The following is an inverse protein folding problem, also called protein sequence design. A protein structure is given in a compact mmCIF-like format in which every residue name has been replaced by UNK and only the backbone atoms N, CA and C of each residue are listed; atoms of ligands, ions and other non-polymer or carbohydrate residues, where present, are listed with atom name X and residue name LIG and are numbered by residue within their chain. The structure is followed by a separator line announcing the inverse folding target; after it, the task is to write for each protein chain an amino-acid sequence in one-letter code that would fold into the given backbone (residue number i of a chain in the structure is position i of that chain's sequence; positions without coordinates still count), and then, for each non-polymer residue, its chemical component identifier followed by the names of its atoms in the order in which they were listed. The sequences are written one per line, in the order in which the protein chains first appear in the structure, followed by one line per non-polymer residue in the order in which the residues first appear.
data_IF_136832609554
#
_entry.id   IF_136832609554
#
_cell.length_a   1.000
_cell.length_b   1.000
_cell.length_c   1.000
_cell.angle_alpha   90.00
_cell.angle_beta   90.00
_cell.angle_gamma   90.00
#
_symmetry.space_group_name_H-M   'P 1'
#
loop_
_entity.id
_entity.type
_entity.pdbx_description
1 polymer ?
#
# COMPACT_ATOMS: atom_id res chain seq x y z
N UNK A 1 -10.64 -17.49 10.77
CA UNK A 1 -9.84 -18.88 11.63
C UNK A 1 -8.26 -17.70 11.69
N UNK A 2 -8.04 -17.67 12.93
CA UNK A 2 -6.96 -16.82 13.68
C UNK A 2 -5.96 -17.57 13.32
N UNK A 3 -4.49 -17.40 12.70
CA UNK A 3 -3.55 -17.81 12.41
C UNK A 3 -2.40 -17.44 13.48
N UNK A 4 -2.05 -18.39 14.98
CA UNK A 4 -0.73 -17.77 15.62
C UNK A 4 0.61 -17.97 14.77
N UNK A 5 0.85 -16.80 14.16
CA UNK A 5 2.31 -17.07 13.55
C UNK A 5 3.34 -17.21 14.71
N UNK A 6 2.90 -17.76 15.34
CA UNK A 6 4.23 -17.92 16.23
C UNK A 6 4.59 -19.31 16.73
N UNK A 7 4.21 -20.07 15.81
CA UNK A 7 3.88 -21.67 15.55
C UNK A 7 4.11 -22.49 14.16
N UNK A 8 4.53 -23.51 14.50
CA UNK A 8 5.09 -24.10 13.35
C UNK A 8 6.41 -23.21 12.35
N UNK A 9 6.65 -24.39 11.26
CA UNK A 9 7.37 -23.79 10.54
C UNK A 9 7.12 -22.08 10.16
N UNK A 10 8.54 -21.73 10.30
CA UNK A 10 8.34 -19.87 9.27
C UNK A 10 7.88 -19.96 8.04
N UNK A 11 8.07 -20.76 6.71
CA UNK A 11 7.99 -21.07 5.68
C UNK A 11 6.87 -21.15 4.94
N UNK A 12 5.96 -22.38 5.53
CA UNK A 12 4.67 -22.27 5.31
C UNK A 12 3.83 -21.87 5.99
N UNK A 13 3.66 -20.73 7.24
CA UNK A 13 3.11 -19.93 7.86
C UNK A 13 3.20 -18.43 7.08
N UNK A 14 4.55 -18.14 6.64
CA UNK A 14 4.52 -16.94 5.72
C UNK A 14 3.37 -17.00 4.49
N UNK A 15 3.66 -17.95 3.81
CA UNK A 15 3.83 -18.30 2.33
C UNK A 15 2.08 -18.50 2.74
N UNK A 16 1.22 -18.85 3.36
CA UNK A 16 -0.18 -19.45 3.81
C UNK A 16 -0.88 -17.73 3.83
N UNK A 17 0.12 -17.08 4.62
CA UNK A 17 -0.77 -15.56 4.85
C UNK A 17 -0.28 -14.99 3.53
N UNK A 18 0.52 -15.11 2.96
CA UNK A 18 0.72 -14.22 1.71
C UNK A 18 -0.27 -14.15 0.54
N UNK A 19 -0.45 -15.47 -0.15
CA UNK A 19 -0.96 -15.62 -0.77
C UNK A 19 -2.39 -14.82 -0.84
N UNK A 20 -3.47 -15.29 0.27
CA UNK A 20 -4.34 -14.73 0.08
C UNK A 20 -4.28 -12.85 -0.14
N UNK A 21 -2.93 -11.98 0.38
CA UNK A 21 -2.62 -11.13 0.00
C UNK A 21 -2.61 -11.15 -1.14
N UNK A 22 -1.47 -11.44 -1.88
CA UNK A 22 -1.18 -11.41 -3.25
C UNK A 22 -2.76 -11.26 -4.17
N UNK A 23 -3.68 -12.42 -3.56
CA UNK A 23 -4.59 -12.34 -4.61
C UNK A 23 -5.66 -11.02 -4.18
N UNK A 24 -6.10 -10.68 -3.22
CA UNK A 24 -6.00 -9.27 -2.67
C UNK A 24 -6.05 -8.31 -3.22
N UNK A 25 -4.42 -7.77 -3.39
CA UNK A 25 -4.13 -7.23 -4.16
C UNK A 25 -4.19 -6.87 -5.80
N UNK A 26 -3.90 -7.86 -6.30
CA UNK A 26 -4.29 -8.02 -7.51
C UNK A 26 -5.84 -7.61 -8.34
N UNK A 27 -6.95 -8.13 -7.02
CA UNK A 27 -8.11 -8.13 -7.32
C UNK A 27 -8.13 -6.13 -6.91
N UNK A 28 -7.50 -5.83 -5.95
CA UNK A 28 -7.88 -4.15 -5.87
C UNK A 28 -7.87 -3.65 -7.10
N UNK A 29 -6.54 -4.27 -8.18
CA UNK A 29 -5.94 -3.44 -8.91
C UNK A 29 -7.01 -3.85 -10.29
N UNK A 30 -7.29 -4.74 -10.27
CA UNK A 30 -8.61 -5.65 -11.10
C UNK A 30 -9.78 -4.33 -11.11
N UNK A 31 -9.93 -4.26 -10.02
CA UNK A 31 -11.39 -3.42 -9.48
C UNK A 31 -11.04 -1.62 -9.70
N UNK A 32 -10.21 -1.26 -9.64
CA UNK A 32 -9.75 0.08 -10.14
C UNK A 32 -9.77 0.17 -11.68
N UNK A 33 -9.38 -0.88 -12.42
CA UNK A 33 -9.00 -0.88 -13.91
C UNK A 33 -10.71 -0.88 -14.25
N UNK A 34 -11.88 -1.78 -13.76
CA UNK A 34 -13.15 -1.69 -13.77
C UNK A 34 -13.69 -0.55 -14.10
N UNK A 35 -13.50 0.24 -12.37
CA UNK A 35 -14.15 1.78 -12.48
C UNK A 35 -13.68 2.31 -13.42
N UNK A 36 -12.48 2.76 -14.05
CA UNK A 36 -11.73 3.54 -14.75
C UNK A 36 -12.39 2.89 -16.52
N UNK A 37 -12.88 1.78 -16.69
CA UNK A 37 -13.47 1.15 -17.77
C UNK A 37 -14.57 1.62 -17.97
N UNK A 38 -15.51 1.91 -16.77
CA UNK A 38 -16.78 1.91 -16.65
C UNK A 38 -17.09 3.10 -16.54
N UNK A 39 -16.93 4.20 -16.07
CA UNK A 39 -16.70 5.95 -16.29
C UNK A 39 -16.21 5.96 -17.89
N UNK A 40 -15.15 5.60 -18.20
CA UNK A 40 -14.42 5.78 -19.85
C UNK A 40 -15.65 5.65 -20.67
N UNK A 41 -16.09 4.31 -20.75
CA UNK A 41 -16.85 3.85 -21.60
C UNK A 41 -18.36 4.29 -21.68
N UNK A 42 -19.44 4.79 -20.38
CA UNK A 42 -20.44 5.26 -19.76
C UNK A 42 -20.65 6.81 -19.78
N UNK A 43 -19.04 7.64 -19.28
CA UNK A 43 -19.83 8.87 -19.10
C UNK A 43 -19.41 9.55 -19.97
N UNK A 44 -17.73 9.09 -20.51
CA UNK A 44 -17.60 9.36 -21.50
C UNK A 44 -15.55 10.14 -21.13
N UNK A 45 -15.15 10.32 -22.53
CA UNK A 45 -13.61 10.60 -22.26
C UNK A 45 -13.33 11.87 -21.24
N UNK A 46 -13.60 13.28 -21.12
CA UNK A 46 -13.85 13.58 -19.79
C UNK A 46 -14.28 13.71 -18.47
N UNK A 47 -14.95 13.19 -18.81
CA UNK A 47 -14.84 12.15 -17.11
C UNK A 47 -13.90 11.64 -16.82
N UNK A 48 -13.58 10.48 -17.90
CA UNK A 48 -12.32 9.87 -17.83
C UNK A 48 -10.87 10.56 -17.19
N UNK A 49 -10.90 11.39 -17.77
CA UNK A 49 -10.34 12.66 -17.42
C UNK A 49 -9.94 13.28 -16.42
N UNK A 50 -11.46 13.66 -16.34
CA UNK A 50 -11.47 14.32 -14.72
C UNK A 50 -10.71 13.53 -13.62
N UNK A 51 -11.31 12.26 -13.48
CA UNK A 51 -11.32 11.44 -12.70
C UNK A 51 -9.56 10.99 -12.63
N UNK A 52 -8.67 10.64 -13.67
CA UNK A 52 -7.05 10.58 -13.94
C UNK A 52 -6.66 11.74 -13.23
N UNK A 53 -7.02 12.78 -13.11
CA UNK A 53 -6.23 14.13 -12.96
C UNK A 53 -5.95 14.16 -11.63
N UNK A 54 -7.19 13.61 -10.25
CA UNK A 54 -7.33 13.44 -9.40
C UNK A 54 -6.29 12.38 -8.68
N UNK A 55 -6.07 11.67 -9.45
CA UNK A 55 -5.38 10.03 -9.85
C UNK A 55 -4.11 10.62 -8.35
N UNK A 56 -3.18 11.36 -8.62
CA UNK A 56 -2.28 11.87 -7.85
C UNK A 56 -3.39 12.53 -6.14
N UNK A 57 -3.32 13.18 -6.13
CA UNK A 57 -3.96 13.53 -4.71
C UNK A 57 -4.59 12.28 -3.99
N UNK A 58 -5.59 11.60 -4.67
CA UNK A 58 -5.99 10.56 -4.41
C UNK A 58 -4.89 9.32 -3.49
N UNK A 59 -3.93 9.36 -4.62
CA UNK A 59 -2.70 8.11 -4.23
C UNK A 59 -2.12 8.94 -2.65
N UNK A 60 -1.78 10.39 -2.55
CA UNK A 60 -1.30 10.70 -1.12
C UNK A 60 -2.30 10.64 -0.36
N UNK A 61 -3.56 11.13 -0.22
CA UNK A 61 -4.84 11.21 0.58
C UNK A 61 -4.98 9.86 1.02
N UNK A 62 -4.90 8.79 0.41
CA UNK A 62 -5.22 7.36 0.25
C UNK A 62 -3.64 6.32 0.90
N UNK A 63 -3.19 6.94 0.76
CA UNK A 63 -1.61 6.42 0.72
C UNK A 63 -1.71 6.70 2.47
N UNK A 64 -1.68 8.19 2.77
CA UNK A 64 -1.50 9.01 3.96
C UNK A 64 -2.19 7.76 4.91
N UNK A 65 -3.64 7.62 4.57
CA UNK A 65 -4.72 6.59 5.42
C UNK A 65 -4.40 5.51 5.97
N UNK A 66 -4.47 5.01 4.60
CA UNK A 66 -3.91 3.15 4.60
C UNK A 66 -2.20 3.29 5.44
N UNK A 67 -1.41 3.90 5.33
CA UNK A 67 -0.02 4.12 6.61
C UNK A 67 -0.40 4.39 7.95
N UNK A 68 -1.12 4.97 8.14
CA UNK A 68 -1.67 5.51 9.56
C UNK A 68 -2.60 4.32 10.41
N UNK A 69 -2.94 3.99 9.34
CA UNK A 69 -4.16 2.66 9.93
C UNK A 69 -3.35 1.38 10.25
N UNK A 70 -2.55 1.13 9.02
CA UNK A 70 -1.53 0.01 9.01
C UNK A 70 -0.31 -0.06 10.46
N UNK A 71 0.03 1.70 10.57
CA UNK A 71 0.84 1.54 11.73
C UNK A 71 0.41 1.44 13.46
N UNK A 72 -1.06 2.10 13.13
CA UNK A 72 -1.95 1.74 14.59
C UNK A 72 -2.29 0.00 14.77
N UNK A 73 -2.10 -0.83 13.67
CA UNK A 73 -2.19 -2.38 14.48
C UNK A 73 -0.91 -3.23 14.72
N UNK A 74 0.20 -2.28 14.56
CA UNK A 74 1.27 -2.96 15.00
C UNK A 74 1.28 -3.00 16.30
N UNK A 75 0.70 -2.26 16.91
CA UNK A 75 0.95 -2.74 18.55
C UNK A 75 -0.13 -3.97 18.92
N UNK A 76 -1.07 -3.91 18.24
CA UNK A 76 -2.26 -5.04 18.69
C UNK A 76 -1.35 -6.39 17.75
N UNK A 77 -0.83 -6.46 17.08
CA UNK A 77 -0.08 -8.19 16.46
C UNK A 77 0.95 -8.30 17.95
N UNK A 78 1.40 -6.70 18.21
CA UNK A 78 2.69 -7.42 19.18
C UNK A 78 1.48 -8.13 20.49
N UNK A 79 0.81 -7.55 20.51
CA UNK A 79 -0.05 -8.00 21.97
C UNK A 79 -0.54 -9.06 21.77
N UNK A 80 -1.06 -9.47 20.21
CA UNK A 80 -1.71 -11.12 20.30
C UNK A 80 -0.24 -12.03 20.96
N UNK A 81 0.76 -11.48 19.68
CA UNK A 81 1.73 -12.14 20.17
C UNK A 81 2.21 -12.73 21.25
N UNK A 82 2.07 -11.85 22.31
CA UNK A 82 2.58 -11.62 23.64
C UNK A 82 1.21 -12.91 24.33
N UNK A 83 0.24 -12.95 23.82
CA UNK A 83 -1.31 -12.93 24.22
C UNK A 83 -2.11 -12.75 25.28
N UNK A 84 -1.95 -10.87 25.65
CA UNK A 84 -2.57 -10.13 26.36
C UNK A 84 -3.40 -9.94 25.39
N UNK A 85 -4.34 -10.53 25.94
CA UNK A 85 -5.96 -10.68 25.41
C UNK A 85 -6.39 -8.62 25.32
N UNK A 86 -6.32 -8.51 27.04
CA UNK A 86 -6.37 -7.45 27.64
C UNK A 86 -5.90 -5.80 26.91
N UNK A 87 -4.56 -6.31 26.50
CA UNK A 87 -3.98 -5.08 25.61
C UNK A 87 -4.32 -5.43 24.14
N UNK A 88 -4.33 -6.18 24.02
CA UNK A 88 -5.47 -6.30 22.60
C UNK A 88 -6.75 -5.75 22.21
N UNK A 89 -7.65 -5.68 22.87
CA UNK A 89 -9.11 -5.05 23.21
C UNK A 89 -8.45 -3.46 23.55
N UNK A 90 -7.57 -3.16 24.17
CA UNK A 90 -6.94 -2.17 24.38
C UNK A 90 -6.34 -1.19 23.13
N UNK A 91 -6.19 -1.90 22.24
CA UNK A 91 -4.78 -1.42 21.48
C UNK A 91 -5.99 -1.41 20.40
N UNK A 92 -7.12 -2.03 19.70
CA UNK A 92 -8.12 -1.89 19.20
C UNK A 92 -9.15 -0.40 19.08
N UNK A 93 -9.39 -0.75 20.82
CA UNK A 93 -10.07 0.57 21.23
C UNK A 93 -9.42 2.11 21.11
N UNK A 94 -8.38 2.06 21.33
CA UNK A 94 -7.31 3.19 21.02
C UNK A 94 -7.45 3.61 19.80
N UNK A 95 -6.87 2.65 18.83
CA UNK A 95 -6.48 3.00 17.48
C UNK A 95 -7.95 3.54 16.21
N UNK A 96 -8.96 2.72 17.36
CA UNK A 96 -10.30 3.24 16.80
C UNK A 96 -10.32 4.56 16.74
N UNK A 97 -10.63 5.06 18.02
CA UNK A 97 -10.31 6.59 18.71
C UNK A 97 -9.42 7.18 17.37
N UNK A 98 -8.54 6.91 17.55
CA UNK A 98 -7.12 7.59 17.32
C UNK A 98 -7.81 7.69 15.16
N UNK A 99 -8.11 6.62 15.03
CA UNK A 99 -8.53 6.60 13.81
C UNK A 99 -9.83 7.37 13.49
N UNK A 100 -10.62 7.82 13.67
CA UNK A 100 -11.94 8.77 14.31
C UNK A 100 -11.38 9.85 14.31
N UNK A 101 -10.12 10.25 15.12
CA UNK A 101 -9.69 11.87 15.40
C UNK A 101 -9.09 12.15 13.67
N UNK A 102 -7.72 11.11 13.11
CA UNK A 102 -7.87 11.28 11.76
C UNK A 102 -8.36 11.44 11.26
N UNK A 103 -9.60 10.68 10.94
CA UNK A 103 -10.69 11.04 9.87
C UNK A 103 -11.31 12.11 9.62
N UNK A 104 -11.54 12.95 10.88
CA UNK A 104 -12.26 13.98 10.80
C UNK A 104 -11.15 15.02 10.68
N UNK A 105 -9.65 14.94 10.76
CA UNK A 105 -9.00 15.88 10.42
C UNK A 105 -8.62 16.06 8.88
N UNK A 106 -8.27 14.79 8.64
CA UNK A 106 -7.84 14.52 7.33
C UNK A 106 -9.20 14.82 6.14
N UNK A 107 -10.40 14.35 6.40
CA UNK A 107 -11.42 15.00 6.04
C UNK A 107 -11.86 16.49 5.95
N UNK A 108 -11.16 17.46 6.86
CA UNK A 108 -11.47 18.43 7.31
C UNK A 108 -10.64 19.41 6.15
N UNK A 109 -9.32 19.27 6.27
CA UNK A 109 -8.09 19.32 5.91
C UNK A 109 -8.20 18.96 4.29
N UNK A 110 -9.02 18.02 3.49
CA UNK A 110 -8.67 17.50 2.37
C UNK A 110 -10.15 18.31 1.47
N UNK A 111 -11.13 18.48 2.09
CA UNK A 111 -12.18 18.85 1.51
C UNK A 111 -11.63 20.67 1.26
N UNK A 112 -11.19 21.05 2.09
CA UNK A 112 -10.51 22.77 2.28
C UNK A 112 -9.56 22.97 1.15
N UNK A 113 -8.45 22.16 1.06
CA UNK A 113 -7.56 22.08 0.04
C UNK A 113 -7.44 21.57 -1.55
N UNK A 114 -8.76 21.06 -1.51
CA UNK A 114 -8.76 19.84 -2.95
C UNK A 114 -9.07 21.61 -3.76
N UNK A 115 -9.65 22.22 -3.91
CA UNK A 115 -10.17 23.17 -4.41
C UNK A 115 -8.98 24.01 -5.18
N UNK A 116 -7.94 24.46 -4.45
CA UNK A 116 -6.41 25.27 -4.40
C UNK A 116 -5.75 24.18 -5.12
N UNK A 117 -5.31 22.70 -4.68
CA UNK A 117 -4.82 21.62 -5.33
C UNK A 117 -5.02 21.09 -6.83
N UNK A 118 -6.16 21.33 -7.08
CA UNK A 118 -6.53 21.08 -8.57
C UNK A 118 -6.68 22.33 -9.30
N UNK A 119 -6.55 23.71 -8.88
CA UNK A 119 -5.72 25.00 -9.51
C UNK A 119 -4.56 24.79 -9.70
N UNK A 120 -3.52 24.34 -8.36
CA UNK A 120 -1.98 24.37 -8.49
C UNK A 120 -1.95 23.40 -9.40
N UNK A 121 -2.32 22.05 -9.56
CA UNK A 121 -2.01 21.11 -10.60
C UNK A 121 -2.36 21.05 -12.12
N UNK A 122 -3.14 22.86 -12.73
CA UNK A 122 -3.43 23.35 -13.82
C UNK A 122 -4.48 22.51 -14.57
N UNK A 123 -5.66 22.13 -13.62
CA UNK A 123 -6.10 20.64 -13.92
C UNK A 123 -7.39 21.70 -14.92
N UNK A 124 -7.45 21.09 -16.42
CA UNK A 124 -8.74 21.87 -17.62
C UNK A 124 -9.64 22.11 -17.08
N UNK A 125 -10.08 23.61 -17.38
CA UNK A 125 -11.58 24.03 -16.70
C UNK A 125 -12.53 23.20 -17.15
N UNK A 126 -12.71 22.83 -18.78
CA UNK A 126 -13.47 21.35 -19.02
C UNK A 126 -13.87 20.40 -17.99
N UNK A 127 -13.27 19.59 -17.56
CA UNK A 127 -13.38 18.68 -16.88
C UNK A 127 -12.84 19.45 -15.21
N UNK A 128 -13.10 20.18 -14.73
CA UNK A 128 -12.26 20.95 -13.48
C UNK A 128 -13.73 20.65 -12.71
N UNK A 129 -14.82 20.86 -12.76
CA UNK A 129 -15.88 20.94 -11.69
C UNK A 129 -16.15 19.35 -12.11
N UNK A 130 -16.19 18.68 -13.28
CA UNK A 130 -16.22 16.93 -12.62
C UNK A 130 -15.43 16.26 -11.73
N UNK A 131 -13.80 16.51 -12.12
CA UNK A 131 -12.48 16.19 -10.92
C UNK A 131 -13.13 16.79 -9.54
N UNK A 132 -13.61 17.95 -9.08
CA UNK A 132 -13.80 18.44 -7.97
C UNK A 132 -14.95 17.79 -7.26
N UNK A 133 -16.09 17.16 -8.45
CA UNK A 133 -16.84 16.65 -7.63
C UNK A 133 -16.58 15.36 -7.03
N UNK A 134 -15.78 14.47 -8.11
CA UNK A 134 -15.24 12.92 -7.75
C UNK A 134 -14.46 13.20 -6.54
N UNK A 135 -13.75 13.94 -6.24
CA UNK A 135 -12.60 13.84 -5.24
C UNK A 135 -13.04 14.47 -3.63
N UNK A 136 -14.12 15.52 -4.24
CA UNK A 136 -15.15 15.96 -3.07
C UNK A 136 -15.94 14.87 -2.34
N UNK A 137 -16.92 14.07 -3.25
CA UNK A 137 -16.94 12.75 -2.55
C UNK A 137 -16.49 11.71 -1.88
N UNK A 138 -15.20 11.44 -2.63
CA UNK A 138 -14.08 10.80 -1.49
C UNK A 138 -13.73 11.25 -0.71
N UNK A 139 -13.34 12.50 -0.38
CA UNK A 139 -12.81 13.07 0.54
C UNK A 139 -13.90 13.09 2.00
N UNK A 140 -15.09 13.22 0.99
CA UNK A 140 -16.10 13.08 2.31
C UNK A 140 -16.67 12.12 2.64
N UNK A 141 -16.07 10.86 1.94
CA UNK A 141 -16.63 9.13 2.11
C UNK A 141 -14.89 9.09 3.11
N UNK A 142 -13.99 9.48 3.48
CA UNK A 142 -12.94 9.21 3.89
C UNK A 142 -13.04 7.98 5.04
N UNK A 143 -14.02 8.78 5.45
CA UNK A 143 -14.65 7.92 6.81
C UNK A 143 -14.51 6.10 6.40
N UNK A 144 -15.21 5.80 5.63
CA UNK A 144 -15.54 4.46 5.02
C UNK A 144 -14.13 3.60 4.01
N UNK A 145 -13.11 4.38 3.87
CA UNK A 145 -11.77 3.45 3.26
C UNK A 145 -11.39 3.78 4.93
N UNK A 146 -11.06 4.65 5.20
CA UNK A 146 -10.33 4.41 6.48
C UNK A 146 -10.44 3.11 7.84
N UNK A 147 -11.80 3.29 7.59
CA UNK A 147 -12.44 1.99 8.73
C UNK A 147 -12.25 0.77 8.12
N UNK A 148 -12.26 0.75 7.25
CA UNK A 148 -12.26 -0.10 5.90
C UNK A 148 -10.72 -1.25 6.05
N UNK A 149 -9.77 0.20 6.19
CA UNK A 149 -8.75 -0.24 6.22
C UNK A 149 -8.13 -0.56 7.35
N UNK A 150 -8.37 0.08 8.65
CA UNK A 150 -8.35 -0.29 9.69
C UNK A 150 -8.48 -1.30 10.32
N UNK A 151 -9.87 -2.03 10.24
CA UNK A 151 -10.56 -3.05 10.28
C UNK A 151 -9.77 -4.56 9.99
N UNK A 152 -9.51 -3.93 7.80
CA UNK A 152 -8.85 -5.42 7.78
C UNK A 152 -7.31 -5.41 7.95
N UNK A 153 -6.62 -4.49 8.19
CA UNK A 153 -5.16 -4.25 9.32
C UNK A 153 -5.70 -4.92 10.48
N UNK A 154 -6.47 -4.93 11.31
CA UNK A 154 -6.52 -5.36 12.60
C UNK A 154 -7.26 -7.44 12.27
N UNK A 155 -7.31 -7.85 11.17
CA UNK A 155 -7.70 -9.23 11.08
C UNK A 155 -6.33 -9.51 11.01
N UNK A 156 -6.00 -8.81 9.45
CA UNK A 156 -4.13 -8.98 9.21
C UNK A 156 -3.57 -9.40 10.68
N UNK A 157 -3.48 -8.02 11.56
CA UNK A 157 -2.76 -8.09 12.54
C UNK A 157 -2.54 -9.75 13.64
N UNK A 158 -3.96 -9.74 13.85
CA UNK A 158 -4.15 -11.40 14.39
C UNK A 158 -4.46 -12.49 13.84
N UNK A 159 -3.63 -12.59 12.79
CA UNK A 159 -3.07 -13.70 11.79
C UNK A 159 -4.43 -14.02 10.46
N UNK A 160 -5.06 -12.99 10.45
CA UNK A 160 -6.61 -13.63 9.34
C UNK A 160 -6.18 -12.48 8.23
N UNK A 161 -5.51 -13.23 7.38
CA UNK A 161 -5.38 -12.68 5.62
C UNK A 161 -6.82 -13.03 5.09
N UNK A 162 -7.52 -14.03 4.85
CA UNK A 162 -8.67 -14.64 4.15
C UNK A 162 -9.66 -14.03 4.49
N UNK A 163 -10.07 -13.59 5.73
CA UNK A 163 -11.30 -12.92 5.76
C UNK A 163 -11.32 -11.16 4.98
N UNK A 164 -10.36 -10.20 5.45
CA UNK A 164 -10.29 -9.08 4.29
C UNK A 164 -10.28 -9.03 3.18
N UNK A 165 -9.52 -10.78 2.56
CA UNK A 165 -9.65 -10.63 1.32
C UNK A 165 -11.38 -10.91 0.58
N UNK A 166 -12.08 -11.66 1.37
CA UNK A 166 -13.33 -12.02 1.27
C UNK A 166 -14.35 -10.77 1.36
N UNK A 167 -14.08 -9.74 1.55
CA UNK A 167 -14.59 -8.65 2.15
C UNK A 167 -14.05 -7.76 0.69
N UNK A 168 -13.28 -8.18 0.47
CA UNK A 168 -12.15 -6.89 -0.95
C UNK A 168 -13.16 -7.35 -1.87
N UNK A 169 -13.17 -8.60 -2.19
CA UNK A 169 -13.70 -9.39 -3.44
C UNK A 169 -15.40 -8.74 -3.48
N UNK A 170 -15.94 -9.24 -2.29
CA UNK A 170 -17.67 -8.64 -2.29
C UNK A 170 -17.33 -6.87 -2.49
N UNK A 171 -16.53 -6.24 -1.81
CA UNK A 171 -16.68 -4.81 -1.78
C UNK A 171 -16.29 -4.36 -3.69
N UNK A 172 -15.35 -5.05 -4.14
CA UNK A 172 -15.23 -5.15 -5.41
C UNK A 172 -16.40 -5.45 -6.21
N UNK A 173 -17.16 -6.34 -6.31
CA UNK A 173 -18.06 -6.70 -7.41
C UNK A 173 -19.27 -5.99 -6.84
N UNK A 174 -19.41 -5.78 -5.27
CA UNK A 174 -20.60 -4.60 -5.05
C UNK A 174 -20.43 -2.75 -5.82
N UNK A 175 -19.24 -2.60 -6.05
CA UNK A 175 -18.65 -0.84 -6.58
C UNK A 175 -18.67 -1.38 -8.15
N UNK A 176 -18.75 -2.52 -8.78
CA UNK A 176 -18.93 -2.57 -9.93
C UNK A 176 -20.71 -2.49 -10.15
N UNK A 177 -21.18 -3.24 -10.00
CA UNK A 177 -22.96 -3.09 -9.42
C UNK A 177 -23.19 -2.07 -9.25
N UNK A 178 -22.95 -0.92 -8.27
CA UNK A 178 -23.40 0.29 -8.15
C UNK A 178 -22.57 1.15 -8.81
N UNK A 179 -21.58 0.71 -9.68
CA UNK A 179 -21.05 1.83 -10.97
C UNK A 179 -21.91 1.93 -12.00
N UNK A 180 -22.60 0.43 -12.37
CA UNK A 180 -23.52 0.38 -13.65
C UNK A 180 -24.73 0.83 -12.90
N UNK A 181 -25.23 1.10 -11.49
CA UNK A 181 -26.77 1.14 -11.43
C UNK A 181 -26.73 3.46 -11.27
N UNK A 182 -25.68 3.84 -10.46
CA UNK A 182 -25.67 4.91 -10.33
C UNK A 182 -25.01 5.56 -11.92
N UNK A 183 -23.99 4.96 -12.31
CA UNK A 183 -23.76 5.66 -13.70
C UNK A 183 -24.99 5.56 -14.96
N UNK A 184 -25.21 4.22 -15.39
CA UNK A 184 -26.06 3.95 -16.06
C UNK A 184 -28.00 4.28 -16.42
N UNK A 185 -28.54 3.98 -14.91
CA UNK A 185 -29.33 3.82 -14.57
C UNK A 185 -29.95 5.37 -13.99
N UNK A 186 -28.85 5.72 -13.07
CA UNK A 186 -29.45 7.36 -12.39
C UNK A 186 -28.64 8.49 -13.25
N UNK A 187 -27.60 7.86 -14.00
CA UNK A 187 -27.20 8.98 -15.09
C UNK A 187 -26.21 10.19 -13.71
N UNK A 188 -25.97 9.45 -12.88
CA UNK A 188 -24.77 10.49 -12.07
C UNK A 188 -23.41 11.07 -12.62
N UNK A 189 -23.17 10.26 -13.77
CA UNK A 189 -21.59 10.81 -14.32
C UNK A 189 -20.42 10.41 -12.91
N UNK A 190 -19.43 11.22 -12.91
CA UNK A 190 -18.31 10.79 -12.16
C UNK A 190 -18.67 10.95 -10.76
N UNK A 191 -19.70 11.52 -10.50
CA UNK A 191 -20.44 11.62 -9.12
C UNK A 191 -20.71 9.69 -8.61
N UNK A 192 -21.34 9.57 -9.68
CA UNK A 192 -21.91 8.06 -9.65
C UNK A 192 -20.99 6.88 -9.16
N UNK A 193 -19.41 7.10 -10.02
CA UNK A 193 -18.42 6.08 -9.37
C UNK A 193 -17.75 6.67 -8.57
N UNK A 194 -17.91 8.04 -7.59
CA UNK A 194 -17.50 8.23 -6.56
C UNK A 194 -18.19 7.96 -5.21
N UNK A 195 -19.64 7.42 -5.70
CA UNK A 195 -20.42 7.49 -4.46
C UNK A 195 -20.67 5.57 -4.43
N UNK A 196 -20.54 5.17 -5.66
CA UNK A 196 -20.37 3.50 -5.80
C UNK A 196 -19.26 3.05 -4.60
N UNK A 197 -18.01 3.99 -4.94
CA UNK A 197 -16.68 3.44 -4.14
C UNK A 197 -17.24 3.75 -2.81
N UNK A 198 -17.18 4.77 -2.31
CA UNK A 198 -17.58 4.96 -1.15
C UNK A 198 -18.61 4.49 -0.50
N UNK A 199 -19.98 4.26 -0.89
CA UNK A 199 -20.98 3.43 -0.29
C UNK A 199 -20.20 1.30 -0.34
N UNK A 200 -19.04 1.21 -1.90
CA UNK A 200 -18.74 -0.37 -1.32
C UNK A 200 -17.91 -0.72 -0.27
N UNK A 201 -16.85 0.34 -0.10
CA UNK A 201 -16.15 0.68 1.21
C UNK A 201 -16.91 0.25 2.28
N UNK A 202 -17.60 1.00 2.66
CA UNK A 202 -18.46 1.99 3.75
C UNK A 202 -18.99 0.00 4.34
N UNK A 203 -19.63 -0.55 3.55
CA UNK A 203 -20.58 -1.58 3.62
C UNK A 203 -19.54 -2.89 4.00
N UNK A 204 -18.71 -2.64 3.53
CA UNK A 204 -17.28 -3.94 3.85
C UNK A 204 -16.80 -3.36 4.84
N UNK A 205 -16.75 -1.61 5.58
CA UNK A 205 -15.95 -1.63 6.59
C UNK A 205 -17.14 -2.32 8.06
N UNK A 206 -18.75 -1.92 7.93
CA UNK A 206 -19.57 -2.58 8.63
C UNK A 206 -19.70 -3.68 8.63
N UNK A 207 -19.37 -4.57 7.31
CA UNK A 207 -18.73 -6.23 7.13
C UNK A 207 -17.71 -6.68 8.10
N UNK A 208 -16.65 -5.63 7.58
CA UNK A 208 -15.68 -6.29 9.02
C UNK A 208 -15.89 -5.99 10.41
N UNK A 209 -16.26 -4.96 10.88
CA UNK A 209 -17.26 -4.26 12.19
C UNK A 209 -17.58 -5.61 12.95
N UNK A 210 -18.69 -5.97 12.05
CA UNK A 210 -19.85 -7.07 12.38
C UNK A 210 -18.54 -8.28 12.65
N UNK A 211 -17.99 -9.08 11.81
CA UNK A 211 -17.59 -9.99 11.98
C UNK A 211 -16.44 -9.78 12.98
N UNK A 212 -16.09 -8.61 13.13
CA UNK A 212 -15.08 -8.75 14.25
C UNK A 212 -15.66 -8.74 15.70
N UNK A 213 -16.54 -8.37 15.78
CA UNK A 213 -17.81 -8.26 16.90
C UNK A 213 -18.19 -9.56 17.17
N UNK A 214 -18.76 -10.33 16.26
CA UNK A 214 -19.98 -11.84 16.57
C UNK A 214 -18.40 -12.86 16.33
N UNK A 215 -17.88 -12.83 15.91
CA UNK A 215 -16.71 -14.24 15.41
C UNK A 215 -15.25 -13.73 16.37
N UNK A 216 -14.78 -12.72 16.87
CA UNK A 216 -13.19 -12.60 17.27
C UNK A 216 -14.22 -11.88 19.12
N UNK A 217 -14.25 -12.57 19.73
CA UNK A 217 -14.63 -11.43 21.23
C UNK A 217 -13.42 -11.19 21.98
N UNK A 218 -11.99 -12.19 21.72
CA UNK A 218 -10.81 -11.64 22.47
C UNK A 218 -10.41 -10.39 21.87
N UNK A 219 -10.90 -10.13 20.33
CA UNK A 219 -10.36 -8.65 19.77
C UNK A 219 -11.79 -7.22 20.17
N UNK A 220 -12.59 -7.56 20.81
CA UNK A 220 -13.86 -6.84 20.75
C UNK A 220 -13.34 -6.07 22.23
N UNK A 221 -13.61 -4.76 21.56
CA UNK A 221 -13.31 -3.65 22.64
C UNK A 221 -14.60 -4.06 24.19
N UNK A 222 -14.39 -4.27 25.06
CA UNK A 222 -15.40 -3.68 26.36
C UNK A 222 -15.41 -2.62 27.00
N UNK A 223 -16.25 -2.18 27.12
CA UNK A 223 -16.80 -0.60 27.78
C UNK A 223 -15.55 0.06 28.43
N UNK A 224 -14.48 -0.39 29.34
CA UNK A 224 -13.70 0.22 30.02
C UNK A 224 -12.59 0.60 29.09
N UNK A 225 -12.86 0.07 28.37
CA UNK A 225 -10.91 0.08 26.75
C UNK A 225 -11.68 0.97 26.35
N UNK A 226 -12.74 1.90 26.00
CA UNK A 226 -12.83 2.90 25.19
C UNK A 226 -12.63 4.16 25.76
N UNK A 227 -11.39 4.43 25.92
CA UNK A 227 -10.05 5.68 26.68
C UNK A 227 -9.01 5.90 25.58
N UNK A 228 -8.23 7.04 25.60
CA UNK A 228 -7.15 7.26 24.92
C UNK A 228 -6.35 6.72 25.80
N UNK A 229 -5.40 5.74 25.79
CA UNK A 229 -4.05 5.45 26.15
C UNK A 229 -2.69 6.23 26.01
N UNK A 230 -2.44 6.63 27.11
CA UNK A 230 -1.36 8.10 26.56
C UNK A 230 -0.16 6.73 25.61
N UNK A 231 0.53 6.10 26.55
CA UNK A 231 1.17 4.99 26.10
C UNK A 231 1.06 4.25 24.57
N UNK A 232 -0.43 3.90 24.95
CA UNK A 232 -0.64 2.88 23.51
C UNK A 232 -1.32 4.28 22.30
N UNK A 233 -1.54 5.37 22.65
CA UNK A 233 -1.47 6.34 21.62
C UNK A 233 -0.11 6.82 21.06
N UNK A 234 0.96 6.65 22.20
CA UNK A 234 2.43 7.27 21.74
C UNK A 234 2.80 6.50 20.74
N UNK A 235 2.60 5.21 20.79
CA UNK A 235 3.34 4.04 20.18
C UNK A 235 2.57 3.75 18.70
N UNK A 236 1.08 4.02 19.13
CA UNK A 236 0.14 3.82 17.47
C UNK A 236 0.81 5.19 16.65
N UNK A 237 1.12 6.20 17.28
CA UNK A 237 1.13 7.35 16.51
C UNK A 237 2.91 7.25 16.10
N UNK A 238 3.74 6.64 16.91
CA UNK A 238 5.21 6.37 16.37
C UNK A 238 5.39 5.57 15.33
N UNK A 239 4.00 4.42 15.14
CA UNK A 239 4.62 3.78 14.07
C UNK A 239 3.86 4.11 12.77
N UNK A 240 2.65 5.14 12.50
CA UNK A 240 1.53 5.46 12.20
C UNK A 240 1.86 6.88 11.32
N UNK A 241 2.73 7.55 12.10
CA UNK A 241 2.93 8.89 11.19
C UNK A 241 3.75 8.82 10.12
N UNK A 242 5.37 7.90 10.84
CA UNK A 242 5.97 7.69 10.06
C UNK A 242 5.73 6.28 8.72
N UNK A 243 4.99 5.76 9.06
CA UNK A 243 4.01 5.34 7.77
C UNK A 243 3.46 5.68 6.70
N UNK A 244 2.97 6.72 7.12
CA UNK A 244 1.70 7.54 6.26
C UNK A 244 3.10 8.41 5.59
N UNK A 245 3.96 9.24 6.42
CA UNK A 245 4.81 9.46 5.54
C UNK A 245 5.64 9.11 4.43
N UNK A 246 5.80 7.84 4.81
CA UNK A 246 6.50 7.13 4.00
C UNK A 246 5.59 6.54 2.64
N UNK A 247 4.73 7.35 2.62
CA UNK A 247 3.41 6.84 1.17
C UNK A 247 3.07 7.89 0.75
N UNK A 248 3.61 9.06 1.55
CA UNK A 248 3.75 10.53 0.51
C UNK A 248 5.11 10.70 0.03
N UNK A 249 6.32 10.72 0.56
CA UNK A 249 7.76 10.43 0.09
C UNK A 249 7.92 9.85 -1.00
N UNK A 250 7.01 7.98 -1.10
CA UNK A 250 7.44 8.07 -1.80
C UNK A 250 6.66 7.91 -3.10
N UNK A 251 5.63 8.52 -3.24
CA UNK A 251 4.66 9.45 -4.33
C UNK A 251 5.59 10.79 -4.85
N UNK A 252 6.35 11.78 -4.01
CA UNK A 252 7.18 12.46 -4.52
C UNK A 252 7.80 12.13 -5.56
N UNK A 253 8.52 10.70 -5.22
CA UNK A 253 9.30 10.83 -5.64
C UNK A 253 9.21 10.00 -7.10
N UNK A 254 7.85 9.48 -7.42
CA UNK A 254 7.62 8.77 -8.62
C UNK A 254 7.00 10.08 -9.33
N UNK A 255 6.71 10.92 -8.55
CA UNK A 255 6.26 12.25 -9.68
C UNK A 255 7.78 12.96 -10.36
N UNK A 256 8.64 13.03 -9.41
CA UNK A 256 9.82 13.37 -9.68
C UNK A 256 10.25 12.58 -11.16
N UNK A 257 10.09 11.10 -11.18
CA UNK A 257 10.89 10.33 -12.51
C UNK A 257 9.71 10.75 -13.54
N UNK A 258 8.68 11.15 -13.34
CA UNK A 258 7.50 11.17 -14.34
C UNK A 258 8.30 12.35 -15.05
N UNK A 259 8.36 13.47 -13.93
CA UNK A 259 9.06 14.84 -15.11
C UNK A 259 10.37 14.70 -15.87
N UNK A 260 10.99 13.97 -15.56
CA UNK A 260 12.00 13.41 -16.01
C UNK A 260 11.32 12.84 -17.52
N UNK A 261 10.78 11.60 -17.90
CA UNK A 261 9.86 11.09 -18.79
C UNK A 261 9.16 11.75 -19.82
N UNK A 262 8.44 12.59 -19.03
CA UNK A 262 7.79 13.27 -19.55
C UNK A 262 8.74 14.42 -21.28
N UNK A 263 9.97 14.51 -21.03
CA UNK A 263 10.68 15.54 -21.93
C UNK A 263 11.06 14.18 -23.39
N UNK A 264 10.90 13.42 -23.09
CA UNK A 264 10.85 12.21 -24.47
C UNK A 264 9.42 11.78 -25.10
N UNK A 265 8.74 12.73 -24.91
CA UNK A 265 7.52 13.30 -25.95
C UNK A 265 6.64 12.14 -25.74
N UNK A 266 5.09 12.38 -26.57
CA UNK A 266 4.13 11.20 -25.93
C UNK A 266 4.11 9.51 -26.15
N UNK A 267 4.83 9.67 -27.22
CA UNK A 267 4.97 7.85 -27.70
C UNK A 267 5.96 7.35 -26.43
N UNK A 268 6.94 7.63 -25.71
CA UNK A 268 7.79 7.37 -24.43
C UNK A 268 6.52 7.56 -23.43
N UNK A 269 6.17 8.61 -23.07
CA UNK A 269 5.22 8.84 -21.74
C UNK A 269 4.04 7.82 -22.07
N UNK A 270 3.82 7.26 -22.95
CA UNK A 270 2.66 6.20 -23.38
C UNK A 270 3.38 4.39 -22.87
N UNK A 271 4.20 4.43 -23.47
CA UNK A 271 5.03 3.64 -23.31
C UNK A 271 5.33 2.75 -21.91
N UNK A 272 6.37 4.43 -21.66
CA UNK A 272 6.47 4.01 -19.57
C UNK A 272 5.20 3.97 -19.33
N UNK A 273 4.26 4.68 -19.40
CA UNK A 273 2.90 4.12 -18.32
C UNK A 273 2.10 3.08 -18.87
N UNK A 274 2.14 2.35 -19.99
CA UNK A 274 1.71 0.58 -20.14
C UNK A 274 2.81 -0.39 -19.27
N UNK A 275 4.16 -0.05 -19.24
CA UNK A 275 5.12 -0.51 -18.55
C UNK A 275 5.37 -0.25 -17.09
N UNK A 276 4.61 0.64 -16.54
CA UNK A 276 4.72 0.88 -15.04
C UNK A 276 3.24 0.44 -14.64
N UNK A 277 2.67 0.05 -15.12
CA UNK A 277 1.10 -0.71 -14.70
C UNK A 277 1.40 -2.38 -15.03
N UNK A 278 2.45 -3.01 -15.93
CA UNK A 278 2.84 -4.18 -15.68
C UNK A 278 3.89 -4.17 -14.16
N UNK A 279 4.92 -2.97 -14.61
CA UNK A 279 5.80 -3.24 -12.85
C UNK A 279 4.86 -2.82 -11.58
N UNK A 280 3.60 -2.36 -11.61
CA UNK A 280 2.71 -2.54 -10.52
C UNK A 280 2.64 -3.28 -10.25
N UNK A 281 1.95 -4.46 -11.02
CA UNK A 281 1.34 -5.90 -10.78
C UNK A 281 2.48 -6.53 -10.10
N UNK A 282 3.80 -6.56 -10.46
CA UNK A 282 4.80 -7.41 -10.09
C UNK A 282 4.98 -7.00 -8.36
N UNK A 283 4.98 -5.84 -8.37
CA UNK A 283 5.00 -5.32 -6.91
C UNK A 283 4.30 -5.47 -5.74
N UNK A 284 2.60 -5.96 -6.53
CA UNK A 284 2.20 -6.46 -5.41
C UNK A 284 2.40 -7.81 -5.11
N UNK A 285 3.39 -8.70 -5.36
CA UNK A 285 3.76 -9.64 -4.51
C UNK A 285 4.73 -9.59 -3.50
N UNK A 286 5.45 -8.58 -4.01
CA UNK A 286 6.98 -7.63 -2.66
C UNK A 286 5.63 -6.95 -1.40
N UNK A 287 4.65 -6.52 -2.01
CA UNK A 287 3.56 -5.77 -1.30
C UNK A 287 3.37 -6.61 -0.23
N UNK A 288 2.43 -7.74 -0.43
CA UNK A 288 1.96 -8.66 -0.25
C UNK A 288 3.18 -9.16 0.75
N UNK A 289 4.21 -9.51 0.83
CA UNK A 289 4.98 -10.34 1.77
C UNK A 289 5.50 -9.49 2.56
N UNK A 290 5.43 -7.91 1.75
CA UNK A 290 5.97 -6.97 3.11
C UNK A 290 5.09 -6.82 4.53
N UNK A 291 3.88 -6.99 3.62
CA UNK A 291 2.72 -6.98 4.89
C UNK A 291 2.68 -8.58 5.76
N UNK A 292 3.19 -9.52 5.05
CA UNK A 292 2.91 -10.44 5.81
C UNK A 292 4.48 -10.48 6.76
N UNK A 293 5.56 -9.58 6.11
CA UNK A 293 6.67 -10.25 7.45
C UNK A 293 6.12 -8.66 8.49
N UNK A 294 5.37 -7.73 8.49
CA UNK A 294 5.23 -6.57 9.70
C UNK A 294 4.02 -7.74 10.46
N UNK A 295 3.29 -8.13 9.81
CA UNK A 295 2.49 -9.38 11.43
C UNK A 295 3.36 -10.07 11.82
N UNK A 296 4.20 -11.17 10.95
CA UNK A 296 5.14 -12.30 11.41
C UNK A 296 6.01 -11.50 12.33
N UNK A 297 6.18 -10.15 12.00
CA UNK A 297 7.69 -10.30 12.99
C UNK A 297 6.90 -9.30 14.37
N UNK A 298 5.85 -8.85 14.18
CA UNK A 298 4.58 -8.22 14.99
C UNK A 298 4.46 -9.04 16.30
N UNK A 299 4.12 -10.15 15.37
CA UNK A 299 3.70 -11.28 16.81
C UNK A 299 4.54 -11.84 17.25
N UNK A 300 5.87 -12.63 16.40
CA UNK A 300 7.24 -13.17 17.36
C UNK A 300 8.01 -12.35 18.23
N UNK A 301 7.88 -10.86 17.85
CA UNK A 301 8.65 -9.81 18.34
C UNK A 301 7.75 -9.92 20.12
N UNK A 302 6.42 -9.61 20.24
CA UNK A 302 5.69 -9.63 21.15
C UNK A 302 5.44 -11.05 21.89
N UNK A 303 5.93 -11.75 21.70
CA UNK A 303 6.11 -13.33 21.84
C UNK A 303 7.59 -13.38 22.58
N UNK A 304 8.31 -12.35 22.04
CA UNK A 304 9.91 -12.34 22.51
C UNK A 304 10.64 -13.35 21.58
N UNK A 305 9.86 -14.52 20.45
CA UNK A 305 10.65 -14.79 19.80
C UNK A 305 11.61 -14.53 18.87
N UNK A 306 12.51 -13.90 19.08
CA UNK A 306 13.84 -13.12 18.00
C UNK A 306 14.60 -14.19 17.45
N UNK A 307 14.81 -14.92 17.47
CA UNK A 307 15.40 -16.31 16.65
C UNK A 307 14.56 -16.69 15.32
N UNK A 308 13.16 -16.48 15.78
CA UNK A 308 12.10 -16.65 15.00
C UNK A 308 11.87 -15.83 13.94
N UNK A 309 11.95 -14.49 14.31
CA UNK A 309 11.83 -13.35 13.38
C UNK A 309 13.26 -13.60 12.50
N UNK A 310 13.97 -13.71 12.48
CA UNK A 310 15.46 -13.66 12.04
C UNK A 310 15.44 -15.33 11.10
N UNK A 311 15.22 -15.35 11.04
CA UNK A 311 14.35 -17.11 10.60
C UNK A 311 13.38 -16.85 9.62
N UNK A 312 12.26 -16.31 9.97
CA UNK A 312 11.14 -15.42 9.24
C UNK A 312 11.96 -15.11 7.81
N UNK A 313 12.44 -14.11 8.78
CA UNK A 313 13.06 -12.96 7.46
C UNK A 313 14.22 -13.73 6.36
N UNK A 314 14.96 -14.74 6.65
CA UNK A 314 15.46 -15.41 6.30
C UNK A 314 14.63 -16.28 4.95
N UNK A 315 13.68 -16.99 5.28
CA UNK A 315 13.15 -17.78 4.61
C UNK A 315 11.99 -16.89 3.71
N UNK A 316 11.17 -15.28 3.95
CA UNK A 316 10.52 -14.36 3.27
C UNK A 316 11.84 -13.68 1.98
N UNK A 317 13.00 -13.53 2.77
CA UNK A 317 14.27 -13.32 1.52
C UNK A 317 14.05 -14.33 0.21
N UNK A 318 14.31 -15.65 0.91
CA UNK A 318 15.02 -16.38 -0.06
C UNK A 318 13.42 -17.01 -1.22
N UNK A 319 12.68 -16.64 -0.48
CA UNK A 319 11.17 -16.71 -1.62
C UNK A 319 10.98 -15.85 -2.09
N UNK A 320 11.15 -14.45 -2.33
CA UNK A 320 11.02 -13.14 -3.09
C UNK A 320 12.14 -13.07 -3.75
N UNK A 321 13.53 -13.54 -3.25
CA UNK A 321 14.58 -13.22 -4.61
C UNK A 321 13.97 -14.49 -5.43
N UNK A 322 13.58 -15.60 -4.98
CA UNK A 322 12.86 -16.86 -6.08
C UNK A 322 11.58 -15.86 -7.14
N UNK A 323 10.86 -15.07 -6.32
CA UNK A 323 9.86 -14.28 -6.78
C UNK A 323 10.17 -13.66 -8.13
N UNK A 324 10.81 -12.35 -7.59
CA UNK A 324 12.21 -11.81 -8.52
C UNK A 324 12.57 -12.07 -9.49
N UNK A 325 13.25 -13.29 -9.30
CA UNK A 325 14.00 -13.98 -11.22
C UNK A 325 12.70 -14.84 -11.82
N UNK A 326 12.01 -15.32 -11.11
CA UNK A 326 10.55 -15.54 -11.85
C UNK A 326 9.81 -14.89 -12.77
N UNK A 327 9.79 -13.83 -12.20
CA UNK A 327 8.94 -12.33 -12.44
C UNK A 327 10.20 -11.68 -13.84
N UNK A 328 11.32 -11.71 -13.62
CA UNK A 328 12.36 -10.55 -14.19
C UNK A 328 12.07 -11.77 -15.75
N UNK A 329 11.96 -12.84 -15.67
CA UNK A 329 12.31 -13.95 -16.65
C UNK A 329 10.76 -13.81 -17.49
N UNK A 330 9.43 -13.94 -16.76
CA UNK A 330 8.27 -13.63 -16.91
C UNK A 330 8.42 -11.86 -17.78
N UNK A 331 8.54 -10.94 -17.06
CA UNK A 331 8.91 -9.62 -18.19
C UNK A 331 9.42 -9.93 -19.64
N UNK A 332 10.82 -10.34 -19.08
CA UNK A 332 11.33 -10.49 -20.67
C UNK A 332 10.90 -11.21 -21.41
N UNK A 333 9.93 -12.08 -20.89
CA UNK A 333 9.42 -13.29 -22.18
C UNK A 333 8.07 -12.47 -22.72
N UNK A 334 7.33 -11.92 -21.85
CA UNK A 334 5.92 -11.96 -22.12
C UNK A 334 5.63 -10.25 -21.73
N UNK A 335 6.75 -9.47 -22.37
CA UNK A 335 6.52 -7.98 -22.13
C UNK A 335 5.92 -7.74 -23.79
N UNK A 336 5.98 -8.21 -24.57
CA UNK A 336 5.44 -7.70 -25.53
C UNK A 336 3.72 -8.00 -26.10
N UNK A 337 3.51 -9.57 -25.77
CA UNK A 337 2.03 -9.72 -25.26
C UNK A 337 1.07 -8.63 -24.11
N UNK A 338 2.33 -9.11 -22.97
CA UNK A 338 1.16 -8.05 -21.81
C UNK A 338 0.71 -6.51 -22.41
N UNK A 339 1.91 -6.33 -23.32
CA UNK A 339 1.96 -4.56 -23.65
C UNK A 339 0.71 -4.47 -24.55
N UNK A 340 0.72 -5.48 -25.73
CA UNK A 340 -0.14 -5.38 -26.63
C UNK A 340 -1.89 -5.47 -25.91
N UNK A 341 -1.98 -6.10 -24.70
CA UNK A 341 -3.59 -5.72 -24.02
C UNK A 341 -3.65 -4.95 -23.75
N UNK A 342 -2.85 -3.38 -23.57
CA UNK A 342 -3.03 -2.26 -23.09
C UNK A 342 -3.13 -1.03 -24.30
N UNK A 343 -3.03 -1.30 -25.50
CA UNK A 343 -2.85 -0.38 -26.60
C UNK A 343 -3.61 -1.41 -27.67
N UNK A 344 -4.67 -0.57 -28.18
CA UNK A 344 -5.82 -0.63 -29.80
C UNK A 344 -4.59 -0.84 -31.05
N UNK A 345 -5.26 -1.79 -31.86
CA UNK A 345 -5.00 -2.35 -32.78
C UNK A 345 -4.42 -1.01 -34.16
N UNK A 346 -4.33 -0.28 -33.78
CA UNK A 346 -4.45 1.52 -34.67
C UNK A 346 -2.57 1.99 -33.77
N UNK A 347 -1.99 1.71 -32.81
CA UNK A 347 -0.82 1.68 -31.83
C UNK A 347 0.85 1.33 -32.93
N UNK A 348 1.37 1.92 -33.11
CA UNK A 348 2.75 0.96 -34.09
C UNK A 348 3.23 0.61 -32.70
N UNK A 349 3.45 -0.28 -32.15
CA UNK A 349 4.15 -1.14 -31.36
C UNK A 349 5.31 -1.55 -31.23
N UNK A 350 6.18 -1.28 -32.73
CA UNK A 350 7.25 -1.10 -32.88
C UNK A 350 8.08 0.23 -32.73
N UNK A 351 7.38 1.54 -32.92
CA UNK A 351 7.97 2.39 -32.05
C UNK A 351 7.58 2.38 -30.52
N UNK A 352 6.70 2.08 -29.99
CA UNK A 352 6.71 1.70 -29.11
C UNK A 352 7.48 0.81 -27.77
N UNK A 353 7.57 0.03 -28.57
CA UNK A 353 8.33 -1.30 -27.92
C UNK A 353 10.03 -0.72 -27.46
N UNK A 354 10.70 -0.26 -27.79
CA UNK A 354 12.17 0.30 -27.63
C UNK A 354 11.91 1.27 -25.94
N UNK A 355 11.04 1.93 -25.92
CA UNK A 355 10.74 2.87 -24.52
C UNK A 355 10.10 1.89 -23.35
N UNK A 356 9.61 0.85 -23.76
CA UNK A 356 8.87 0.41 -23.07
C UNK A 356 10.06 -0.99 -22.39
N UNK A 357 11.00 -1.61 -23.11
CA UNK A 357 11.98 -2.30 -23.24
C UNK A 357 12.84 -1.99 -21.56
N UNK A 358 13.13 -0.65 -22.33
CA UNK A 358 14.18 0.18 -21.93
C UNK A 358 13.87 -0.06 -20.04
N UNK A 359 12.85 0.56 -19.53
CA UNK A 359 12.10 0.68 -18.85
C UNK A 359 12.08 -0.66 -17.53
N UNK A 360 11.06 -1.55 -18.60
CA UNK A 360 11.04 -3.06 -17.95
C UNK A 360 12.13 -3.82 -17.69
N UNK A 361 12.82 -3.59 -18.55
CA UNK A 361 14.28 -5.19 -18.30
C UNK A 361 15.38 -3.81 -17.58
N UNK A 362 15.52 -2.74 -17.46
CA UNK A 362 15.89 -2.17 -16.03
C UNK A 362 15.22 -2.61 -15.00
N UNK A 363 13.88 -2.18 -14.50
CA UNK A 363 13.60 -2.61 -13.29
C UNK A 363 13.58 -4.41 -12.94
N UNK A 364 13.36 -4.75 -14.32
CA UNK A 364 13.52 -6.17 -14.03
C UNK A 364 14.99 -6.78 -13.13
N UNK A 365 15.63 -6.68 -13.52
CA UNK A 365 17.78 -6.50 -13.21
C UNK A 365 17.67 -6.10 -12.17
N UNK A 366 16.56 -5.08 -11.60
CA UNK A 366 16.95 -4.48 -10.27
C UNK A 366 15.27 -4.98 -9.01
N UNK A 367 14.66 -5.78 -9.54
CA UNK A 367 13.55 -6.94 -8.41
C UNK A 367 14.44 -7.30 -7.05
N UNK A 368 15.41 -8.02 -7.31
CA UNK A 368 16.25 -8.29 -5.78
C UNK A 368 16.18 -7.35 -4.77
N UNK A 369 17.32 -6.08 -5.06
CA UNK A 369 16.91 -5.05 -4.61
C UNK A 369 15.88 -4.83 -3.76
N UNK A 370 14.20 -4.36 -4.98
CA UNK A 370 13.19 -3.92 -4.34
C UNK A 370 12.59 -4.65 -3.28
N UNK A 371 12.85 -6.38 -3.51
CA UNK A 371 12.30 -7.20 -2.51
C UNK A 371 12.98 -7.01 -1.30
N UNK A 372 13.95 -6.65 -1.10
CA UNK A 372 14.83 -6.41 0.31
C UNK A 372 14.34 -5.40 1.04
N UNK A 373 13.79 -4.45 0.35
CA UNK A 373 13.03 -3.10 0.60
C UNK A 373 12.23 -3.69 1.39
N UNK A 374 11.16 -4.09 0.61
CA UNK A 374 9.93 -4.94 1.07
C UNK A 374 10.01 -5.53 2.72
N UNK A 375 11.06 -6.29 2.68
CA UNK A 375 11.07 -7.46 3.51
C UNK A 375 11.64 -6.59 4.87
N UNK A 376 12.62 -6.07 5.08
CA UNK A 376 13.37 -5.32 6.14
C UNK A 376 12.64 -4.03 6.56
N UNK A 377 11.84 -2.97 5.94
CA UNK A 377 11.07 -2.38 6.05
C UNK A 377 9.98 -3.19 7.06
N UNK A 378 9.16 -3.67 6.62
CA UNK A 378 8.33 -4.25 7.10
C UNK A 378 8.54 -5.14 8.54
N UNK A 379 9.72 -5.69 8.16
CA UNK A 379 10.27 -6.64 9.47
C UNK A 379 10.08 -5.34 10.86
N UNK A 380 10.93 -4.53 10.56
CA UNK A 380 11.12 -3.77 11.65
C UNK A 380 10.31 -2.93 11.68
N UNK A 381 9.12 -2.77 11.25
CA UNK A 381 7.56 -1.83 11.22
C UNK A 381 7.15 -2.63 12.61
N UNK A 382 6.98 -3.90 11.76
CA UNK A 382 6.46 -4.77 13.04
C UNK A 382 6.95 -5.34 14.25
N UNK A 383 8.53 -4.94 13.90
CA UNK A 383 9.45 -4.93 15.43
C UNK A 383 9.11 -3.61 16.08
N UNK A 384 8.10 -2.48 15.93
CA UNK A 384 8.01 -1.02 16.79
C UNK A 384 8.64 -0.25 15.97
N UNK A 385 9.64 0.02 14.89
CA UNK A 385 10.49 0.57 14.77
C UNK A 385 9.92 1.42 13.59
N UNK A 386 9.14 2.56 13.64
CA UNK A 386 8.81 3.58 12.20
C UNK A 386 9.48 4.36 11.80
N UNK A 387 10.60 4.68 12.86
CA UNK A 387 11.64 6.03 11.65
C UNK A 387 12.38 5.21 10.79
N UNK A 388 13.37 4.45 11.49
CA UNK A 388 14.30 4.13 10.13
C UNK A 388 13.42 3.50 9.04
N UNK A 389 12.85 2.61 9.03
CA UNK A 389 11.73 2.22 7.85
C UNK A 389 11.56 3.66 7.09
N UNK A 390 11.10 4.80 7.60
CA UNK A 390 10.44 6.09 6.87
C UNK A 390 12.01 6.75 6.11
N UNK A 391 12.81 6.55 6.84
CA UNK A 391 14.28 6.79 6.28
C UNK A 391 14.69 6.32 5.66
N UNK A 392 14.43 4.85 5.03
CA UNK A 392 14.44 4.17 3.71
C UNK A 392 13.93 5.07 2.25
N UNK A 393 12.81 5.34 2.90
CA UNK A 393 11.70 6.25 1.84
C UNK A 393 12.47 7.75 1.43
N UNK A 394 13.20 8.17 2.35
CA UNK A 394 13.68 9.01 1.89
C UNK A 394 15.29 9.12 1.70
N UNK A 395 15.97 8.05 1.69
CA UNK A 395 16.93 7.96 0.44
C UNK A 395 16.33 7.59 -0.61
N UNK A 396 15.37 6.77 -1.19
CA UNK A 396 14.24 6.44 -2.03
C UNK A 396 14.44 8.02 -3.19
N UNK A 397 13.84 9.00 -2.35
CA UNK A 397 13.58 10.16 -2.67
C UNK A 397 14.72 10.60 -3.16
N UNK A 398 15.88 10.98 -2.53
CA UNK A 398 16.99 11.52 -2.82
C UNK A 398 17.82 10.69 -4.08
N UNK A 399 17.75 9.96 -3.94
CA UNK A 399 18.81 9.04 -5.18
C UNK A 399 17.74 9.33 -6.47
N UNK A 400 16.35 9.04 -6.62
CA UNK A 400 16.04 9.75 -7.88
C UNK A 400 15.61 11.01 -8.10
N UNK A 401 16.07 11.67 -7.21
CA UNK A 401 15.91 13.51 -7.41
C UNK A 401 17.33 13.93 -7.99
N UNK A 402 18.79 13.07 -7.56
CA UNK A 402 19.98 13.08 -8.51
C UNK A 402 19.89 12.34 -9.67
N UNK A 403 19.21 11.21 -9.74
CA UNK A 403 19.00 10.81 -11.01
C UNK A 403 18.09 11.23 -12.08
N UNK A 404 17.41 11.72 -11.92
CA UNK A 404 16.05 12.64 -12.53
C UNK A 404 16.81 14.41 -12.88
N UNK A 405 17.63 14.80 -12.09
CA UNK A 405 18.13 15.88 -12.72
C UNK A 405 19.67 15.46 -13.34
N UNK A 406 20.12 14.48 -13.32
CA UNK A 406 20.96 14.35 -14.20
C UNK A 406 20.74 13.64 -15.14
N UNK A 407 19.20 12.77 -15.35
CA UNK A 407 19.31 12.79 -16.87
C UNK A 407 18.29 13.48 -17.64
N UNK A 408 17.39 14.55 -16.77
CA UNK A 408 17.11 16.26 -17.10
C UNK A 408 18.31 16.81 -18.16
N UNK A 409 19.40 16.88 -17.45
CA UNK A 409 20.11 17.46 -17.76
C UNK A 409 21.15 17.22 -19.39
N UNK A 410 20.97 15.83 -18.97
CA UNK A 410 22.14 15.16 -20.23
C UNK A 410 20.96 14.36 -21.29
N UNK A 411 19.51 14.71 -21.33
CA UNK A 411 19.04 14.46 -22.28
C UNK A 411 18.81 12.60 -22.51
N UNK A 412 18.65 12.15 -21.50
CA UNK A 412 18.79 10.50 -21.15
C UNK A 412 17.55 9.90 -20.74
N UNK A 413 16.94 8.71 -21.93
CA UNK A 413 15.88 8.17 -21.45
C UNK A 413 16.54 7.12 -20.30
N UNK A 414 16.95 6.39 -20.19
CA UNK A 414 17.99 5.18 -19.89
C UNK A 414 17.93 5.73 -18.14
N UNK A 415 18.90 6.83 -18.75
CA UNK A 415 18.84 7.62 -17.36
C UNK A 415 17.38 7.86 -16.33
N UNK A 416 16.52 8.38 -16.86
CA UNK A 416 15.54 8.73 -16.27
C UNK A 416 14.79 7.30 -15.69
N UNK A 417 14.53 6.52 -16.89
CA UNK A 417 14.54 4.93 -16.14
C UNK A 417 14.93 4.31 -15.04
N UNK A 418 16.50 4.77 -15.04
CA UNK A 418 16.98 4.17 -13.95
C UNK A 418 16.79 5.02 -12.36
N UNK A 419 16.14 5.72 -12.20
CA UNK A 419 15.94 6.51 -11.05
C UNK A 419 14.93 5.54 -10.17
N UNK A 420 14.16 4.32 -11.05
CA UNK A 420 13.60 3.77 -9.63
C UNK A 420 14.60 2.51 -9.42
N UNK A 421 15.84 2.04 -9.99
CA UNK A 421 16.92 0.77 -9.93
C UNK A 421 17.59 1.49 -8.37
N UNK A 422 18.36 2.90 -9.14
CA UNK A 422 19.06 3.76 -8.22
C UNK A 422 18.48 3.94 -7.00
N UNK A 423 17.12 4.43 -6.99
CA UNK A 423 16.16 4.31 -5.75
C UNK A 423 16.15 2.90 -4.80
N UNK A 424 15.78 2.14 -5.61
CA UNK A 424 15.66 0.53 -4.81
C UNK A 424 17.38 0.44 -4.25
N UNK A 425 18.49 0.19 -5.08
CA UNK A 425 19.90 -0.06 -4.30
C UNK A 425 19.89 0.71 -3.28
N UNK A 426 19.71 1.90 -3.55
CA UNK A 426 20.40 3.22 -2.24
C UNK A 426 19.56 1.97 -0.85
N UNK A 427 17.96 2.10 -1.28
CA UNK A 427 16.73 2.08 -0.10
C UNK A 427 17.29 0.53 0.30
N UNK A 428 17.64 -0.20 -0.43
CA UNK A 428 18.02 -2.05 -0.30
C UNK A 428 19.06 -1.74 1.05
N UNK A 429 20.23 -1.12 0.21
CA UNK A 429 21.19 -0.96 1.43
C UNK A 429 20.94 -0.19 2.51
N UNK A 430 20.52 0.68 2.35
CA UNK A 430 20.12 1.95 4.06
C UNK A 430 18.79 0.86 4.54
N UNK A 431 18.28 -0.04 4.28
CA UNK A 431 17.55 -0.71 4.92
C UNK A 431 17.77 -1.88 5.33
N UNK A 432 18.82 -2.45 4.62
CA UNK A 432 19.37 -3.67 5.29
C UNK A 432 20.45 -3.47 6.30
N UNK A 433 20.92 -2.11 6.57
CA UNK A 433 22.27 -1.55 7.49
C UNK A 433 21.09 -1.67 8.70
N UNK A 434 19.76 -1.20 8.64
CA UNK A 434 18.90 -0.31 9.70
C UNK A 434 18.68 -1.71 10.05
N UNK A 435 17.98 -2.93 9.30
CA UNK A 435 17.65 -4.21 9.91
C UNK A 435 18.64 -5.06 10.74
N UNK A 436 20.09 -4.61 10.29
CA UNK A 436 20.78 -5.55 11.27
C UNK A 436 21.28 -4.43 12.23
N UNK A 437 21.33 -3.34 12.24
CA UNK A 437 21.31 -1.75 13.80
C UNK A 437 20.44 -2.65 14.69
N UNK A 438 18.85 -2.71 14.34
CA UNK A 438 17.83 -2.95 14.96
C UNK A 438 17.66 -4.45 15.26
N UNK A 439 18.08 -5.03 14.86
CA UNK A 439 18.54 -6.71 15.37
C UNK A 439 19.35 -6.81 16.47
N UNK A 440 20.69 -6.27 16.43
CA UNK A 440 21.60 -6.17 17.20
C UNK A 440 21.05 -5.05 18.22
N UNK A 441 20.49 -3.97 18.04
CA UNK A 441 19.57 -3.62 19.72
C UNK A 441 18.51 -4.16 20.26
N UNK A 442 17.71 -5.14 19.56
CA UNK A 442 16.99 -5.83 19.94
C UNK A 442 17.39 -6.82 20.95
N UNK A 443 18.66 -7.99 20.37
CA UNK A 443 19.44 -9.13 20.84
C UNK A 443 19.70 -7.83 22.17
N UNK A 444 20.51 -7.01 22.50
CA UNK A 444 20.70 -6.04 23.81
C UNK A 444 19.41 -5.89 24.57
N UNK A 445 18.72 -5.27 24.06
CA UNK A 445 17.88 -5.21 25.01
C UNK A 445 16.78 -6.65 25.52
N UNK A 446 16.49 -7.38 24.92
CA UNK A 446 15.78 -8.81 25.39
C UNK A 446 16.28 -9.65 24.92
N UNK A 447 17.55 -10.36 24.52
CA UNK A 447 18.39 -11.81 24.21
C UNK A 447 18.86 -12.28 25.32
N UNK A 448 19.05 -11.65 26.86
CA UNK A 448 19.12 -12.11 27.78
C UNK A 448 17.83 -12.27 28.53
N UNK A 449 16.72 -12.15 28.55
CA UNK A 449 15.52 -12.13 29.48
C UNK A 449 14.98 -14.01 28.77
N UNK A 450 14.92 -14.59 29.48
CA UNK A 450 14.06 -15.87 29.29
C UNK A 450 12.48 -15.09 29.05
N UNK A 451 11.87 -16.13 28.41
CA UNK A 451 10.45 -15.26 27.77
C UNK A 451 9.53 -15.32 28.59
N UNK A 452 9.22 -14.45 30.16
CA UNK A 452 8.44 -14.84 30.88
C UNK A 452 7.72 -13.19 31.18
N UNK A 453 7.94 -12.64 30.16
CA UNK A 453 7.48 -11.28 30.73
C UNK A 453 6.64 -10.47 29.34
N UNK A 454 5.45 -9.87 28.96
CA UNK A 454 5.41 -8.94 28.04
C UNK A 454 6.05 -7.92 27.77
N UNK A 455 6.57 -7.83 26.20
CA UNK A 455 7.60 -6.06 26.33
C UNK A 455 6.44 -5.56 26.44
N UNK A 456 6.41 -4.85 27.81
CA UNK A 456 5.69 -3.03 28.22
C UNK A 456 6.22 -2.40 26.51
#
# INVERSE_FOLDING_TARGET
MERDMTKGSPLPVILRFTLPLIIGNIFQQLYNMADTIIVGRYVGADALAAVGSTGTIMFLVLGFAQGITAGFTVLTSQRFGAKDTNGVKRSVANGILLALLFTVVLTFFSMISMRPLLHLMNTPENIFQDAYTYIMIICGGLIATIFYNLLSSYLRAVGNSQTPLMFLIFSAVLNVLLDLLLIIHFKMGVAGAGYATVFSQGISAVLCLFYIYRSMPDMWPEKHHWKLHAADSRHQLSMGIPMALQFAITGSGTMIMQAAINLFGSEAVAAFTAACKLQNLVTQGFSAMGQTMATYSGQNFGKGDIPRIKKGVRAALLTSITYSIVAAVLVFLLLKPCLSLFFSGDVDMAAMMPWAKTYSYMCAFFYVPLCTIFIFRNAMQGCGYGFLPMMGGVSELFARLIVAVIAMKVISYPLACFCDPAAWVTAAVFTGVSYLFVMKDIDKKYGTKTPTAPIS
#
